data_IF_346097819417
#
_entry.id   IF_346097819417
#
_cell.length_a   1.000
_cell.length_b   1.000
_cell.length_c   1.000
_cell.angle_alpha   90.00
_cell.angle_beta   90.00
_cell.angle_gamma   90.00
#
_symmetry.space_group_name_H-M   'P 1'
#
loop_
_entity.id
_entity.type
_entity.pdbx_description
1 polymer ?
#
# COMPACT_ATOMS: atom_id res chain seq x y z
N UNK A 1 3.20 -19.56 -15.54
CA UNK A 1 3.75 -18.99 -15.89
C UNK A 1 2.23 -17.52 -15.99
N UNK A 2 2.93 -16.43 -15.30
CA UNK A 2 1.92 -15.33 -14.96
C UNK A 2 1.65 -14.68 -16.72
N UNK A 3 1.96 -15.06 -17.66
CA UNK A 3 2.06 -14.36 -18.77
C UNK A 3 0.89 -14.49 -19.38
N UNK A 4 0.82 -16.13 -19.17
CA UNK A 4 -0.87 -16.34 -20.13
C UNK A 4 -2.00 -16.16 -20.06
N UNK A 5 -1.89 -16.15 -18.26
CA UNK A 5 -3.27 -15.79 -17.36
C UNK A 5 -3.42 -14.01 -17.61
N UNK A 6 -2.33 -13.21 -17.50
CA UNK A 6 -2.40 -12.09 -17.72
C UNK A 6 -2.71 -11.83 -19.36
N UNK A 7 -2.01 -12.31 -20.13
CA UNK A 7 -2.34 -11.86 -21.71
C UNK A 7 -3.57 -12.01 -21.99
N UNK A 8 -4.66 -13.15 -22.02
CA UNK A 8 -6.04 -13.69 -22.00
C UNK A 8 -7.14 -12.28 -20.88
N UNK A 9 -6.14 -11.72 -19.54
CA UNK A 9 -7.33 -11.13 -19.70
C UNK A 9 -7.08 -9.80 -19.26
N UNK A 10 -6.05 -9.45 -20.13
CA UNK A 10 -5.76 -8.10 -21.20
C UNK A 10 -6.82 -7.96 -22.20
N UNK A 11 -6.35 -9.60 -23.47
CA UNK A 11 -7.19 -9.26 -24.50
C UNK A 11 -8.55 -9.57 -24.56
N UNK A 12 -9.10 -9.91 -23.28
CA UNK A 12 -10.87 -10.25 -22.77
C UNK A 12 -11.33 -8.93 -22.32
N UNK A 13 -10.60 -8.35 -21.66
CA UNK A 13 -10.70 -6.65 -21.56
C UNK A 13 -10.85 -5.88 -23.04
N UNK A 14 -10.26 -5.95 -23.62
CA UNK A 14 -10.11 -5.15 -24.68
C UNK A 14 -10.96 -5.20 -25.53
N UNK A 15 -11.22 -6.65 -25.72
CA UNK A 15 -12.24 -6.97 -26.94
C UNK A 15 -13.64 -6.76 -25.90
N UNK A 16 -13.65 -7.14 -25.05
CA UNK A 16 -14.97 -7.33 -24.06
C UNK A 16 -15.55 -5.52 -24.34
N UNK A 17 -14.73 -4.87 -23.43
CA UNK A 17 -15.23 -3.83 -23.09
C UNK A 17 -13.28 -2.58 -23.38
N UNK A 18 -13.58 -2.07 -24.12
CA UNK A 18 -12.43 -1.20 -24.28
C UNK A 18 -13.01 0.17 -23.70
N UNK A 19 -13.83 0.43 -23.68
CA UNK A 19 -14.66 1.83 -22.73
C UNK A 19 -13.97 1.63 -21.55
N UNK A 20 -13.88 0.29 -20.86
CA UNK A 20 -13.31 0.61 -19.42
C UNK A 20 -11.51 0.69 -19.52
N UNK A 21 -10.72 0.93 -20.42
CA UNK A 21 -9.58 1.68 -20.57
C UNK A 21 -9.80 2.68 -20.92
N UNK A 22 -11.27 3.58 -21.06
CA UNK A 22 -11.13 5.05 -20.94
C UNK A 22 -11.28 5.22 -19.73
N UNK A 23 -12.19 4.43 -18.41
CA UNK A 23 -12.19 4.90 -17.51
C UNK A 23 -11.12 4.50 -16.38
N UNK A 24 -10.17 4.61 -16.76
CA UNK A 24 -9.11 3.90 -15.75
C UNK A 24 -8.37 5.22 -15.63
N UNK A 25 -8.39 5.26 -14.47
CA UNK A 25 -7.27 6.57 -13.80
C UNK A 25 -6.28 6.52 -13.45
N UNK A 26 -5.64 6.87 -15.13
CA UNK A 26 -4.46 7.46 -15.43
C UNK A 26 -3.45 8.09 -14.17
N UNK A 27 -3.96 8.86 -13.72
CA UNK A 27 -2.97 10.05 -12.58
C UNK A 27 -3.24 8.76 -11.59
N UNK A 28 -3.55 7.96 -11.12
CA UNK A 28 -3.45 6.99 -9.84
C UNK A 28 -1.86 6.25 -10.59
N UNK A 29 -2.75 5.52 -12.11
CA UNK A 29 -1.71 4.72 -12.22
C UNK A 29 -0.05 5.51 -12.75
N UNK A 30 0.05 6.75 -12.91
CA UNK A 30 1.08 7.42 -13.09
C UNK A 30 2.02 7.70 -11.35
N UNK A 31 0.90 8.04 -10.40
CA UNK A 31 1.35 8.02 -8.94
C UNK A 31 2.06 6.46 -8.42
N UNK A 32 1.34 5.35 -8.85
CA UNK A 32 2.08 4.10 -8.20
C UNK A 32 3.32 3.90 -8.97
N UNK A 33 3.27 4.23 -10.25
CA UNK A 33 4.77 4.09 -11.19
C UNK A 33 5.65 5.16 -10.94
N UNK A 34 5.39 6.11 -10.19
CA UNK A 34 6.48 6.97 -9.80
C UNK A 34 6.90 6.45 -8.48
N UNK A 35 5.63 5.93 -7.71
CA UNK A 35 6.14 5.59 -6.11
C UNK A 35 7.21 4.01 -6.08
N UNK A 36 6.45 3.15 -7.02
CA UNK A 36 7.65 1.90 -7.24
C UNK A 36 9.02 2.59 -7.47
N UNK A 37 9.44 3.60 -8.82
CA UNK A 37 10.44 3.74 -8.80
C UNK A 37 11.05 4.39 -8.08
N UNK A 38 10.65 5.34 -7.36
CA UNK A 38 10.96 5.91 -5.76
C UNK A 38 11.69 5.36 -4.89
N UNK A 39 11.02 4.34 -4.75
CA UNK A 39 11.14 2.59 -3.54
C UNK A 39 12.40 2.30 -4.50
N UNK A 40 12.27 1.77 -5.77
CA UNK A 40 13.55 0.92 -6.27
C UNK A 40 14.63 1.85 -6.13
N UNK A 41 14.97 2.94 -6.12
CA UNK A 41 15.82 4.31 -6.12
C UNK A 41 16.18 4.07 -4.45
N UNK A 42 15.49 4.25 -3.50
CA UNK A 42 15.93 4.47 -2.12
C UNK A 42 16.70 3.09 -1.75
N UNK A 43 15.98 1.93 -2.43
CA UNK A 43 16.67 0.67 -1.86
C UNK A 43 17.96 0.63 -2.37
N UNK A 44 18.79 1.35 -3.58
CA UNK A 44 19.79 1.19 -3.80
C UNK A 44 20.62 2.26 -3.20
N UNK A 45 20.52 3.36 -2.11
CA UNK A 45 21.24 3.90 -1.04
C UNK A 45 21.87 3.57 -0.09
N UNK A 46 23.10 3.00 0.22
CA UNK A 46 23.55 1.98 0.91
C UNK A 46 23.17 2.59 2.11
N UNK A 47 23.43 3.77 2.72
CA UNK A 47 22.81 4.45 3.97
C UNK A 47 21.50 4.24 4.41
N UNK A 48 20.78 4.10 3.48
CA UNK A 48 19.17 3.75 3.92
C UNK A 48 19.09 1.80 3.66
N UNK A 49 19.46 1.59 3.30
CA UNK A 49 19.76 -0.25 3.04
C UNK A 49 20.27 -0.55 4.72
N UNK A 50 21.48 -0.01 5.03
CA UNK A 50 21.69 -0.13 6.07
C UNK A 50 20.81 0.37 7.34
N UNK A 51 20.16 1.33 7.27
CA UNK A 51 19.23 2.28 8.45
C UNK A 51 18.12 0.94 8.14
N UNK A 52 17.61 0.65 7.14
CA UNK A 52 16.26 -0.47 7.35
C UNK A 52 16.72 -1.73 7.70
N UNK A 53 17.89 -2.42 7.00
CA UNK A 53 18.03 -3.69 7.89
C UNK A 53 18.58 -3.99 9.32
N UNK A 54 19.10 -3.16 9.44
CA UNK A 54 19.50 -2.89 10.72
C UNK A 54 18.03 -2.63 11.66
N UNK A 55 16.76 -1.96 11.41
CA UNK A 55 15.77 -1.81 12.05
C UNK A 55 15.18 -3.19 11.69
N UNK A 56 14.87 -3.67 10.96
CA UNK A 56 14.24 -4.89 10.65
C UNK A 56 14.50 -6.15 11.17
N UNK A 57 15.73 -6.05 11.67
CA UNK A 57 16.57 -7.24 12.35
C UNK A 57 15.80 -7.52 13.81
N UNK A 58 15.14 -8.42 13.50
CA UNK A 58 14.61 -9.26 14.44
C UNK A 58 13.06 -8.11 14.93
N UNK A 59 12.54 -7.51 14.35
CA UNK A 59 11.77 -6.15 14.44
C UNK A 59 10.87 -6.05 13.19
N UNK A 60 10.84 -7.12 11.98
CA UNK A 60 10.41 -6.92 11.05
C UNK A 60 8.45 -6.56 10.62
N UNK A 61 7.70 -7.71 12.10
CA UNK A 61 6.12 -7.05 12.02
C UNK A 61 6.03 -5.78 12.56
N UNK A 62 6.43 -4.96 13.70
CA UNK A 62 6.33 -3.79 13.70
C UNK A 62 7.10 -2.73 12.87
N UNK A 63 8.29 -2.54 12.23
CA UNK A 63 8.67 -1.75 11.19
C UNK A 63 7.91 -1.86 10.20
N UNK A 64 7.13 -3.14 9.59
CA UNK A 64 6.38 -3.23 8.77
C UNK A 64 4.79 -2.29 9.17
N UNK A 65 4.31 -2.27 10.10
CA UNK A 65 3.31 -2.03 10.79
C UNK A 65 3.82 -0.53 11.15
N UNK A 66 4.68 -0.02 11.04
CA UNK A 66 5.28 1.75 11.17
C UNK A 66 4.95 2.14 9.92
N UNK A 67 5.98 1.29 8.73
CA UNK A 67 6.02 1.48 7.66
C UNK A 67 4.83 1.79 6.46
N UNK A 68 3.86 1.20 7.03
CA UNK A 68 2.66 0.97 6.65
C UNK A 68 1.32 2.73 6.95
N UNK A 69 1.70 2.80 8.01
CA UNK A 69 1.26 3.86 8.97
C UNK A 69 1.71 4.98 7.74
N UNK A 70 2.63 5.17 7.41
CA UNK A 70 3.28 6.46 6.65
C UNK A 70 3.16 6.52 5.22
N UNK A 71 3.38 5.09 4.88
CA UNK A 71 3.20 5.17 3.53
C UNK A 71 2.33 4.20 2.41
N UNK A 72 1.23 3.65 3.45
CA UNK A 72 0.17 2.34 2.55
C UNK A 72 0.82 0.89 2.61
N UNK A 73 0.08 0.04 3.23
CA UNK A 73 0.71 -1.44 3.44
C UNK A 73 1.10 -1.72 1.72
N UNK A 74 0.91 -1.61 0.61
CA UNK A 74 1.78 -1.94 -0.55
C UNK A 74 3.17 -1.41 -0.66
N UNK A 75 3.07 -0.15 -0.70
CA UNK A 75 4.62 0.28 -1.08
C UNK A 75 5.66 -0.01 0.42
N UNK A 76 4.84 -0.16 1.43
CA UNK A 76 6.08 -0.55 2.25
C UNK A 76 6.16 -1.90 2.18
N UNK A 77 4.95 -2.80 2.09
CA UNK A 77 5.21 -3.89 1.93
C UNK A 77 6.29 -4.72 0.18
N UNK A 78 6.39 -3.57 -0.31
CA UNK A 78 7.37 -3.62 -1.24
C UNK A 78 8.77 -3.26 -1.31
N UNK A 79 9.05 -1.99 -0.31
CA UNK A 79 9.93 -1.23 0.16
C UNK A 79 11.00 -2.76 0.85
N UNK A 80 10.12 -2.71 2.16
CA UNK A 80 10.52 -4.07 3.40
C UNK A 80 10.72 -4.97 2.30
N UNK A 81 10.43 -5.49 1.61
CA UNK A 81 11.03 -6.83 0.86
C UNK A 81 12.27 -6.84 0.72
N UNK A 82 13.08 -6.30 0.24
CA UNK A 82 13.88 -6.48 0.11
C UNK A 82 14.98 -6.58 0.99
N UNK A 83 14.64 -6.65 2.28
CA UNK A 83 15.02 -6.16 3.86
C UNK A 83 15.00 -7.40 4.30
N UNK A 84 13.94 -7.90 4.30
CA UNK A 84 12.97 -8.90 5.16
C UNK A 84 13.90 -10.25 4.82
N UNK A 85 14.02 -11.20 6.02
CA UNK A 85 14.15 -12.67 6.41
C UNK A 85 13.07 -13.25 6.22
N UNK A 86 11.97 -12.53 7.16
CA UNK A 86 10.81 -13.52 7.39
C UNK A 86 9.31 -13.08 6.33
N UNK A 87 9.30 -12.91 5.48
CA UNK A 87 8.30 -12.64 4.40
C UNK A 87 7.05 -12.89 5.28
N UNK A 88 6.22 -13.79 5.84
CA UNK A 88 5.45 -14.07 6.47
C UNK A 88 4.98 -12.56 7.81
N UNK A 89 6.18 -12.81 9.08
CA UNK A 89 5.95 -11.64 9.56
C UNK A 89 6.12 -9.82 9.04
N UNK A 90 6.80 -9.99 7.89
CA UNK A 90 5.77 -8.91 7.30
C UNK A 90 4.80 -8.23 6.35
N UNK A 91 4.25 -9.28 5.62
CA UNK A 91 2.43 -9.58 5.33
C UNK A 91 2.06 -9.29 6.26
N UNK A 92 2.59 -9.58 7.78
CA UNK A 92 1.32 -9.94 8.90
C UNK A 92 1.15 -8.28 9.15
N UNK A 93 2.36 -7.63 8.89
CA UNK A 93 2.56 -6.10 10.21
C UNK A 93 2.28 -5.47 8.71
N UNK A 94 2.16 -5.40 7.21
CA UNK A 94 1.85 -4.45 6.53
C UNK A 94 0.57 -4.60 6.63
N UNK A 95 -0.14 -5.38 6.41
CA UNK A 95 -1.87 -5.71 6.49
C UNK A 95 -2.31 -5.04 7.82
N UNK A 96 -2.30 -5.59 8.89
CA UNK A 96 -2.34 -4.78 10.14
C UNK A 96 -2.67 -3.68 10.41
N UNK A 97 -1.15 -2.99 9.87
CA UNK A 97 -0.67 -1.70 9.64
C UNK A 97 -1.77 -0.82 8.70
N UNK A 98 -1.85 -1.57 6.93
CA UNK A 98 -3.35 -1.02 6.79
C UNK A 98 -4.75 -1.04 7.20
N UNK A 99 -5.09 -2.11 8.13
CA UNK A 99 -6.32 -2.39 8.89
C UNK A 99 -6.14 -1.08 9.99
N UNK A 100 -5.10 -0.49 10.40
CA UNK A 100 -5.48 0.71 11.97
C UNK A 100 -5.34 1.73 11.16
N UNK A 101 -4.95 2.22 9.96
CA UNK A 101 -5.59 3.64 8.64
C UNK A 101 -6.68 3.41 8.88
N UNK A 102 -7.25 2.47 8.15
CA UNK A 102 -8.40 2.53 7.91
C UNK A 102 -9.31 2.79 8.93
N UNK A 103 -8.92 1.77 9.95
CA UNK A 103 -10.04 2.11 11.38
C UNK A 103 -9.87 3.84 12.20
N UNK A 104 -8.68 4.12 11.54
CA UNK A 104 -8.39 5.37 12.33
C UNK A 104 -9.54 6.51 11.51
N UNK A 105 -9.51 6.42 9.89
CA UNK A 105 -9.99 7.03 9.36
C UNK A 105 -11.48 7.50 9.23
N UNK A 106 -12.05 5.66 9.86
CA UNK A 106 -13.74 5.99 10.04
C UNK A 106 -13.81 6.79 11.30
N UNK A 107 -13.19 6.05 12.28
CA UNK A 107 -13.35 7.08 13.73
C UNK A 107 -13.62 8.70 13.86
N UNK A 108 -12.49 9.54 13.34
CA UNK A 108 -13.21 10.86 12.91
C UNK A 108 -14.60 11.56 12.15
N UNK A 109 -14.94 10.63 11.45
CA UNK A 109 -16.39 10.60 11.09
C UNK A 109 -17.12 10.55 11.52
N UNK A 110 -17.27 9.23 12.32
CA UNK A 110 -18.59 8.83 13.54
C UNK A 110 -18.70 9.73 14.27
N UNK A 111 -17.34 10.38 14.94
CA UNK A 111 -17.63 11.40 15.98
C UNK A 111 -18.41 12.56 15.75
N UNK A 112 -17.86 13.35 14.53
CA UNK A 112 -18.34 14.35 13.80
C UNK A 112 -19.46 14.36 13.17
N UNK A 113 -20.12 13.38 12.96
CA UNK A 113 -21.21 13.17 12.75
C UNK A 113 -22.82 13.00 13.52
N UNK A 114 -21.79 11.94 14.53
CA UNK A 114 -23.05 12.31 15.66
C UNK A 114 -22.85 13.31 16.72
N UNK A 115 -21.35 14.40 16.68
CA UNK A 115 -21.87 15.76 17.07
C UNK A 115 -22.55 16.55 16.33
N UNK A 116 -22.80 16.38 15.47
CA UNK A 116 -23.56 17.18 14.35
C UNK A 116 -24.93 17.06 14.40
N UNK A 117 -25.43 15.70 14.33
CA UNK A 117 -26.64 15.09 15.03
C UNK A 117 -26.99 15.90 16.22
N UNK A 118 -26.34 15.84 17.03
CA UNK A 118 -26.65 15.91 18.32
C UNK A 118 -26.51 18.22 18.87
N UNK A 119 -26.23 18.55 17.93
CA UNK A 119 -26.09 19.73 18.01
C UNK A 119 -27.19 20.76 17.18
N UNK A 120 -27.86 19.97 16.10
CA UNK A 120 -28.77 20.42 15.43
C UNK A 120 -30.03 19.78 15.19
N UNK A 121 -30.82 19.18 16.09
CA UNK A 121 -32.02 18.36 15.85
C UNK A 121 -33.03 19.40 15.14
N UNK A 122 -33.76 18.48 14.29
CA UNK A 122 -34.36 19.35 12.65
C UNK A 122 -35.57 19.06 13.36
#
# INVERSE_FOLDING_TARGET
>A
DFRIPLLLVVLYVIIRNHTLLGKVDYSLLATFTALFIFIGNLGRISQFSHFLSSIMTGRETITAILASQVMSNVPAAILLSGFANNYTSLIIGTNIGGLGTLIASIKPWAGISMCWSATFPR
#
